data_IF_331626503797
#
_entry.id   IF_331626503797
#
_cell.length_a   1.000
_cell.length_b   1.000
_cell.length_c   1.000
_cell.angle_alpha   90.00
_cell.angle_beta   90.00
_cell.angle_gamma   90.00
#
_symmetry.space_group_name_H-M   'P 1'
#
loop_
_entity.id
_entity.type
_entity.pdbx_description
1 polymer ?
#
# COMPACT_ATOMS: atom_id res chain seq x y z
N UNK A 1 -39.13 -22.06 -0.07
CA UNK A 1 -38.38 -22.33 0.38
C UNK A 1 -37.14 -22.23 0.25
N UNK A 2 -36.74 -22.44 -0.85
CA UNK A 2 -35.50 -22.36 -2.01
C UNK A 2 -35.31 -20.99 -1.83
N UNK A 3 -36.16 -19.90 -2.68
CA UNK A 3 -36.27 -18.44 -3.18
C UNK A 3 -35.66 -18.04 -1.45
N UNK A 4 -36.37 -18.19 -0.55
CA UNK A 4 -35.79 -17.43 0.88
C UNK A 4 -34.33 -17.84 1.46
N UNK A 5 -33.99 -19.19 1.04
CA UNK A 5 -32.59 -19.37 1.42
C UNK A 5 -31.27 -18.69 0.02
N UNK A 6 -32.30 -18.71 -1.08
CA UNK A 6 -31.04 -17.79 -2.07
C UNK A 6 -30.86 -16.49 -2.09
N UNK A 7 -31.99 -15.95 -1.29
CA UNK A 7 -32.61 -14.36 -0.36
C UNK A 7 -31.29 -14.02 0.72
N UNK A 8 -31.00 -14.85 1.56
CA UNK A 8 -30.73 -15.24 2.99
C UNK A 8 -29.00 -15.17 2.49
N UNK A 9 -28.71 -16.63 1.63
CA UNK A 9 -27.24 -16.60 1.30
C UNK A 9 -26.59 -15.24 0.13
N UNK A 10 -27.42 -14.24 -0.75
CA UNK A 10 -27.25 -13.53 -1.16
C UNK A 10 -27.08 -12.15 -0.18
N UNK A 11 -28.06 -12.27 1.24
CA UNK A 11 -27.43 -11.16 1.58
C UNK A 11 -26.35 -11.17 2.74
N UNK A 12 -26.15 -12.53 3.27
CA UNK A 12 -25.00 -12.52 4.18
C UNK A 12 -23.60 -12.67 3.49
N UNK A 13 -23.50 -13.15 1.94
CA UNK A 13 -22.64 -12.96 1.43
C UNK A 13 -22.19 -11.29 1.22
N UNK A 14 -23.14 -10.55 0.73
CA UNK A 14 -22.93 -9.23 1.21
C UNK A 14 -22.86 -8.34 2.26
N UNK A 15 -23.23 -8.77 3.91
CA UNK A 15 -22.62 -8.49 4.69
C UNK A 15 -21.30 -8.64 4.99
N UNK A 16 -20.76 -9.75 4.53
CA UNK A 16 -19.25 -10.36 4.62
C UNK A 16 -18.29 -9.33 4.20
N UNK A 17 -19.29 -9.20 2.52
CA UNK A 17 -18.24 -8.13 1.75
C UNK A 17 -17.97 -6.60 2.20
N UNK A 18 -18.89 -6.26 2.73
CA UNK A 18 -19.01 -4.60 3.73
C UNK A 18 -18.51 -4.79 4.91
N UNK A 19 -18.26 -5.90 5.81
CA UNK A 19 -17.13 -6.19 6.68
C UNK A 19 -16.01 -6.60 6.45
N UNK A 20 -15.55 -6.80 5.05
CA UNK A 20 -14.40 -7.47 5.04
C UNK A 20 -13.82 -5.77 4.21
N UNK A 21 -14.87 -5.19 3.27
CA UNK A 21 -14.49 -3.49 3.11
C UNK A 21 -14.28 -2.39 4.42
N UNK A 22 -14.79 -2.32 5.55
CA UNK A 22 -15.11 -2.40 6.81
C UNK A 22 -13.22 -2.24 7.81
N UNK A 23 -13.07 -3.60 7.60
CA UNK A 23 -12.44 -3.69 8.23
C UNK A 23 -10.78 -3.75 8.21
N UNK A 24 -10.89 -3.76 5.99
CA UNK A 24 -9.73 -3.71 5.61
C UNK A 24 -8.85 -3.19 5.87
N UNK A 25 -7.64 -2.94 5.59
CA UNK A 25 -6.29 -2.68 6.57
C UNK A 25 -4.96 -2.87 5.78
N UNK A 26 -3.72 -1.94 5.94
CA UNK A 26 -2.49 -2.29 5.17
C UNK A 26 -2.15 -3.81 5.76
N UNK A 27 -1.23 -4.13 4.96
CA UNK A 27 -0.67 -5.76 5.61
C UNK A 27 0.90 -5.81 5.51
N UNK A 28 1.88 -5.59 6.58
CA UNK A 28 2.93 -5.82 6.72
C UNK A 28 3.48 -7.01 5.58
N UNK A 29 4.24 -6.49 4.12
CA UNK A 29 4.66 -7.31 3.39
C UNK A 29 4.19 -7.16 2.10
N UNK A 30 2.95 -6.56 2.22
CA UNK A 30 2.35 -6.19 0.72
C UNK A 30 2.63 -4.76 0.52
N UNK A 31 3.11 -4.97 -0.90
CA UNK A 31 3.56 -3.42 -1.69
C UNK A 31 2.02 -2.82 -2.19
N UNK A 32 2.42 -1.26 -1.76
CA UNK A 32 0.90 -0.78 -2.52
C UNK A 32 0.37 -1.27 -3.58
N UNK A 33 0.56 -1.84 -4.86
CA UNK A 33 0.28 -1.99 -5.65
C UNK A 33 -0.98 -3.65 -5.27
N UNK A 34 -0.35 -4.23 -4.38
CA UNK A 34 -1.05 -5.33 -3.93
C UNK A 34 -2.45 -4.54 -3.07
N UNK A 35 -1.94 -3.86 -2.41
CA UNK A 35 -2.82 -3.35 -1.16
C UNK A 35 -4.10 -2.87 -1.81
N UNK A 36 -3.88 -1.63 -3.05
CA UNK A 36 -4.82 -1.18 -3.67
C UNK A 36 -5.53 -2.34 -4.61
N UNK A 37 -5.28 -3.41 -5.19
CA UNK A 37 -5.55 -4.42 -5.94
C UNK A 37 -6.80 -5.05 -5.27
N UNK A 38 -5.90 -5.51 -3.53
CA UNK A 38 -7.01 -6.03 -2.88
C UNK A 38 -8.51 -5.33 -2.41
N UNK A 39 -8.31 -4.04 -2.17
CA UNK A 39 -9.49 -3.32 -2.05
C UNK A 39 -10.13 -2.95 -3.64
N UNK A 40 -9.76 -3.20 -4.81
CA UNK A 40 -10.38 -2.86 -5.44
C UNK A 40 -11.44 -4.32 -6.07
N UNK A 41 -10.82 -5.48 -6.29
CA UNK A 41 -11.30 -6.78 -5.63
C UNK A 41 -12.90 -6.56 -4.28
N UNK A 42 -12.57 -6.22 -3.41
CA UNK A 42 -13.88 -6.19 -2.85
C UNK A 42 -14.95 -5.10 -3.31
N UNK A 43 -14.12 -3.98 -3.96
CA UNK A 43 -15.44 -3.19 -4.41
C UNK A 43 -15.72 -3.70 -6.20
N UNK A 44 -15.19 -4.69 -6.44
CA UNK A 44 -15.89 -5.14 -7.95
C UNK A 44 -16.71 -6.29 -7.28
N UNK A 45 -16.56 -6.77 -6.63
CA UNK A 45 -17.52 -7.72 -5.79
C UNK A 45 -18.36 -7.41 -5.10
N UNK A 46 -18.58 -5.92 -4.93
CA UNK A 46 -20.15 -5.30 -4.02
C UNK A 46 -20.36 -4.73 -5.32
N UNK A 47 -19.80 -4.73 -6.66
CA UNK A 47 -20.04 -3.76 -7.57
C UNK A 47 -20.84 -4.78 -8.15
N UNK A 48 -20.61 -6.23 -8.13
CA UNK A 48 -21.43 -7.43 -8.81
C UNK A 48 -23.15 -7.76 -8.29
N UNK A 49 -23.02 -7.08 -6.92
CA UNK A 49 -24.01 -7.80 -5.97
C UNK A 49 -25.02 -6.30 -5.93
N UNK A 50 -24.58 -5.43 -6.88
CA UNK A 50 -25.82 -4.01 -7.17
C UNK A 50 -25.52 -3.04 -6.36
N UNK A 51 -23.48 -3.12 -5.41
CA UNK A 51 -23.45 -1.94 -4.85
C UNK A 51 -22.37 -1.58 -5.12
N UNK A 52 -22.36 -0.42 -6.30
CA UNK A 52 -21.36 0.33 -6.67
C UNK A 52 -20.76 1.10 -5.79
N UNK A 53 -19.14 0.72 -5.48
CA UNK A 53 -18.44 1.99 -4.98
C UNK A 53 -18.24 3.04 -5.61
N UNK A 54 -18.23 4.69 -5.00
CA UNK A 54 -17.64 5.71 -5.54
C UNK A 54 -15.86 5.86 -5.51
N UNK A 55 -15.37 6.66 -6.81
CA UNK A 55 -13.69 6.53 -6.80
C UNK A 55 -13.41 7.35 -5.18
N UNK A 56 -14.28 8.39 -4.95
CA UNK A 56 -14.01 8.84 -3.75
C UNK A 56 -14.12 7.89 -2.67
N UNK A 57 -14.42 6.97 -2.35
CA UNK A 57 -14.65 6.23 -1.35
C UNK A 57 -13.47 5.03 -1.07
N UNK A 58 -13.59 4.67 -2.47
CA UNK A 58 -12.48 3.76 -2.71
C UNK A 58 -10.89 4.59 -2.72
N UNK A 59 -10.90 6.17 -2.87
CA UNK A 59 -9.92 6.92 -2.25
C UNK A 59 -9.36 7.33 -1.06
N UNK A 60 -10.71 7.57 -0.35
CA UNK A 60 -10.52 8.19 1.06
C UNK A 60 -10.15 6.36 2.02
N UNK A 61 -10.94 4.99 1.47
CA UNK A 61 -10.28 3.99 2.24
C UNK A 61 -8.98 3.82 1.86
N UNK A 62 -8.43 3.89 0.96
CA UNK A 62 -6.73 3.69 0.02
C UNK A 62 -5.97 4.55 1.45
N UNK A 63 -6.42 5.80 1.27
CA UNK A 63 -5.59 6.61 2.29
C UNK A 63 -5.90 6.86 3.64
N UNK A 64 -7.22 5.69 4.36
CA UNK A 64 -7.34 6.11 5.45
C UNK A 64 -6.25 4.67 5.84
N UNK A 65 -6.10 3.87 5.21
CA UNK A 65 -5.46 2.35 5.24
C UNK A 65 -3.93 2.18 4.96
N UNK A 66 -3.34 2.90 4.41
CA UNK A 66 -1.98 3.23 3.87
C UNK A 66 -1.01 3.15 5.37
N UNK A 67 0.06 2.82 5.15
CA UNK A 67 0.59 3.02 6.03
C UNK A 67 1.46 3.91 6.57
N UNK A 68 2.09 4.57 7.62
CA UNK A 68 2.58 5.79 7.92
C UNK A 68 3.93 6.28 7.16
N UNK A 69 5.03 5.59 6.62
CA UNK A 69 5.87 5.54 5.77
C UNK A 69 5.20 6.50 4.60
N UNK A 70 4.04 6.33 4.40
CA UNK A 70 3.34 7.12 2.87
C UNK A 70 2.74 8.52 3.22
N UNK A 71 3.40 8.92 4.25
CA UNK A 71 2.23 10.23 4.71
C UNK A 71 2.95 11.58 3.73
N UNK A 72 4.22 11.28 3.19
CA UNK A 72 4.14 12.28 1.94
C UNK A 72 3.48 12.30 1.15
N UNK A 73 2.27 11.14 0.57
CA UNK A 73 1.59 10.89 -0.46
C UNK A 73 0.23 11.41 0.28
N UNK A 74 -0.37 10.94 1.38
CA UNK A 74 -1.27 11.68 2.33
C UNK A 74 -1.27 13.21 2.35
N UNK A 75 -0.30 14.16 2.52
CA UNK A 75 -0.02 15.32 2.64
C UNK A 75 -0.61 15.95 1.27
N UNK A 76 0.10 15.00 0.23
CA UNK A 76 0.29 15.87 -1.00
C UNK A 76 -1.02 15.64 -2.01
N UNK A 77 -2.14 14.91 -1.71
CA UNK A 77 -2.99 14.19 -1.92
C UNK A 77 -4.34 15.15 -1.67
N UNK A 78 -3.82 15.98 -0.67
CA UNK A 78 -4.75 16.92 -0.16
C UNK A 78 -4.84 18.29 -1.23
N UNK A 79 -4.11 18.09 -2.01
CA UNK A 79 -3.67 19.23 -3.47
C UNK A 79 -4.22 18.79 -4.71
N UNK A 80 -4.71 17.67 -4.72
CA UNK A 80 -5.02 17.20 -6.15
C UNK A 80 -6.32 17.37 -6.36
N UNK A 81 -6.55 17.75 -7.69
CA UNK A 81 -7.72 18.72 -7.98
C UNK A 81 -9.18 17.33 -8.17
N UNK A 82 -9.96 17.81 -7.77
CA UNK A 82 -11.12 17.06 -7.26
C UNK A 82 -11.41 15.75 -9.15
N UNK A 83 -11.34 16.10 -9.39
CA UNK A 83 -12.12 15.66 -11.36
C UNK A 83 -10.03 14.48 -11.03
N UNK A 84 -9.09 14.19 -10.61
CA UNK A 84 -8.22 13.99 -10.52
C UNK A 84 -8.14 12.80 -9.56
N UNK A 85 -8.63 12.73 -8.55
CA UNK A 85 -8.65 11.69 -7.52
C UNK A 85 -9.48 10.31 -7.55
N UNK A 86 -8.85 9.69 -8.56
CA UNK A 86 -8.80 8.28 -8.84
C UNK A 86 -8.12 7.52 -8.14
N UNK A 87 -8.27 6.04 -7.98
CA UNK A 87 -7.72 5.34 -7.28
C UNK A 87 -5.85 4.67 -8.14
N UNK A 88 -5.97 4.75 -9.38
CA UNK A 88 -4.75 4.88 -10.32
C UNK A 88 -3.97 5.99 -10.35
N UNK A 89 -4.58 6.88 -10.44
CA UNK A 89 -3.34 8.44 -9.83
C UNK A 89 -2.97 8.26 -8.10
N UNK A 90 -4.19 7.65 -7.26
CA UNK A 90 -3.34 7.41 -5.88
C UNK A 90 -2.06 6.58 -5.86
N UNK A 91 -1.99 5.41 -6.78
CA UNK A 91 -1.68 4.05 -6.75
C UNK A 91 -0.41 4.91 -7.50
N UNK A 92 -0.38 5.18 -8.51
CA UNK A 92 0.92 5.77 -9.12
C UNK A 92 1.60 6.87 -8.67
N UNK A 93 1.16 7.36 -7.61
CA UNK A 93 1.97 8.29 -6.34
C UNK A 93 2.65 7.35 -5.75
N UNK A 94 1.72 6.63 -5.26
CA UNK A 94 1.97 5.49 -3.79
C UNK A 94 3.50 4.78 -4.59
N UNK A 95 3.67 4.10 -6.09
CA UNK A 95 4.52 3.75 -6.06
C UNK A 95 5.91 4.52 -6.50
N UNK A 96 5.74 5.72 -7.01
CA UNK A 96 6.63 6.77 -6.92
C UNK A 96 7.34 6.27 -5.68
N UNK A 97 6.89 6.88 -4.37
CA UNK A 97 7.21 7.06 -2.67
C UNK A 97 7.79 5.46 -2.98
N UNK A 98 7.32 4.31 -3.21
CA UNK A 98 8.09 3.48 -3.15
C UNK A 98 9.56 3.08 -3.30
N UNK A 99 9.37 3.54 -4.81
CA UNK A 99 11.03 3.60 -5.64
C UNK A 99 11.71 4.76 -4.98
N UNK A 100 11.44 5.98 -4.46
CA UNK A 100 12.30 6.99 -3.94
C UNK A 100 12.64 6.53 -2.55
N UNK A 101 11.87 5.59 -1.71
CA UNK A 101 12.35 5.19 -0.42
C UNK A 101 12.95 3.53 -0.67
N UNK A 102 13.19 3.09 -1.34
CA UNK A 102 14.39 1.81 -2.01
C UNK A 102 15.36 2.41 -2.36
N UNK A 103 15.39 3.90 -3.10
CA UNK A 103 16.49 4.28 -3.81
C UNK A 103 17.66 4.70 -2.40
N UNK A 104 17.34 5.67 -1.35
CA UNK A 104 17.67 5.61 0.07
C UNK A 104 17.74 4.44 0.56
N UNK A 105 17.48 3.09 0.72
CA UNK A 105 17.70 2.26 1.36
C UNK A 105 19.05 1.48 1.03
N UNK A 106 19.25 1.03 -0.23
CA UNK A 106 20.46 1.05 -1.26
C UNK A 106 21.52 1.76 -0.95
N UNK A 107 21.56 3.34 -0.81
CA UNK A 107 22.65 3.37 -0.90
C UNK A 107 23.34 3.92 0.62
N UNK A 108 22.35 3.37 1.56
CA UNK A 108 23.00 3.12 2.99
C UNK A 108 23.97 2.10 3.37
N UNK A 109 23.33 1.18 2.68
CA UNK A 109 24.24 -0.33 2.69
C UNK A 109 25.63 -0.22 2.26
N UNK A 110 25.98 0.72 0.67
CA UNK A 110 27.18 0.79 0.55
C UNK A 110 27.83 2.11 1.11
N UNK A 111 27.22 2.91 2.14
CA UNK A 111 28.45 3.78 2.80
C UNK A 111 28.92 2.78 4.09
N UNK A 112 27.76 2.14 4.50
CA UNK A 112 28.28 1.40 6.00
C UNK A 112 29.27 -0.23 5.61
N UNK A 113 28.95 -0.22 4.35
CA UNK A 113 30.66 -1.47 3.56
C UNK A 113 31.90 -0.99 3.61
N UNK A 114 31.70 -0.02 3.09
CA UNK A 114 32.69 0.77 2.16
C UNK A 114 33.54 1.68 3.19
N UNK A 115 32.76 2.24 4.67
CA UNK A 115 33.47 2.74 5.92
C UNK A 115 34.33 1.93 6.82
N UNK A 116 33.26 -0.11 7.00
CA UNK A 116 34.29 -0.89 7.72
C UNK A 116 35.53 -1.51 6.52
N UNK A 117 35.82 -1.31 5.60
CA UNK A 117 36.77 -1.68 5.36
C UNK A 117 38.04 -0.69 5.20
N UNK A 118 37.65 0.65 5.52
CA UNK A 118 39.18 1.92 5.25
C UNK A 118 39.17 1.31 6.81
N UNK A 119 39.02 0.87 7.52
CA UNK A 119 39.26 0.43 9.35
C UNK A 119 40.39 -0.50 9.51
N UNK A 120 40.40 -1.88 8.81
CA UNK A 120 40.65 -3.00 9.12
C UNK A 120 41.90 -2.73 8.07
N UNK A 121 42.85 -1.88 7.64
CA UNK A 121 44.18 -1.79 7.03
C UNK A 121 45.40 -1.23 7.73
N UNK A 122 44.96 -0.82 8.72
CA UNK A 122 45.88 0.28 9.70
C UNK A 122 47.16 -0.86 10.48
N UNK A 123 46.61 -2.10 10.41
CA UNK A 123 47.46 -2.83 11.71
C UNK A 123 48.19 -3.88 11.37
N UNK A 124 48.57 -4.18 9.80
CA UNK A 124 49.93 -4.90 9.45
C UNK A 124 51.17 -4.06 8.62
N UNK A 125 52.24 -3.56 9.61
CA UNK A 125 52.90 -2.67 8.54
C UNK A 125 54.29 -2.25 9.82
N UNK A 126 54.64 -3.63 10.84
CA UNK A 126 56.38 -2.46 11.47
C UNK A 126 56.55 -4.15 11.88
N UNK A 127 57.94 -4.44 10.77
CA UNK A 127 59.08 -4.18 10.50
C UNK A 127 60.01 -4.72 11.93
N UNK A 128 60.83 -5.97 11.75
CA UNK A 128 61.25 -7.13 11.94
C UNK A 128 63.15 -6.24 12.63
N UNK A 129 63.88 -6.57 13.01
CA UNK A 129 65.41 -6.81 12.93
C UNK A 129 65.43 -8.22 13.47
#
# INVERSE_FOLDING_TARGET
KLDTQYKLKAAENLHLLWQSFYDFNYHPGDDMTVHVQKLSSIADKLKELGQPLDNMQLVTKALATIPEKFRIVRSVWANVPLNERTIDNLLQRLRLEENVAKSYENNNTTDRTAFSAHHHNKARGSHNP
#
